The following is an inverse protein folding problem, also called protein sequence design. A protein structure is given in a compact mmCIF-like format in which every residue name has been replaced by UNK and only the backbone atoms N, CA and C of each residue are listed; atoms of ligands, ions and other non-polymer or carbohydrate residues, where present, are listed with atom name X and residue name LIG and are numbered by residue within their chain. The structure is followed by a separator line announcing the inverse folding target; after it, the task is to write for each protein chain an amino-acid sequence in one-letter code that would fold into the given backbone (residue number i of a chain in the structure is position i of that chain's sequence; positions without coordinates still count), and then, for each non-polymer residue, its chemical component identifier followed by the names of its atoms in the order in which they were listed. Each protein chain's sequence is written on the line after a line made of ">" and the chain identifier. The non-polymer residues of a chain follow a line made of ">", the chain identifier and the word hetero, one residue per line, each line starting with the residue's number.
data_IF_256674627103
#
_entry.id   IF_256674627103
#
_cell.length_a   1.000
_cell.length_b   1.000
_cell.length_c   1.000
_cell.angle_alpha   90.00
_cell.angle_beta   90.00
_cell.angle_gamma   90.00
#
_symmetry.space_group_name_H-M   'P 1'
#
loop_
_entity.id
_entity.type
_entity.pdbx_description
1 polymer ?
#
# COMPACT_ATOMS: atom_id res chain seq x y z
N UNK A 1 -15.98 6.32 7.94
CA UNK A 1 -15.70 4.75 8.20
C UNK A 1 -15.10 4.80 9.89
N UNK A 2 -16.12 4.21 10.87
CA UNK A 2 -15.67 4.64 12.09
C UNK A 2 -15.30 3.53 12.51
N UNK A 3 -13.57 3.48 12.51
CA UNK A 3 -12.28 2.80 13.60
C UNK A 3 -13.23 2.13 14.31
N UNK A 4 -12.39 0.54 14.16
CA UNK A 4 -12.76 -0.18 15.53
C UNK A 4 -13.30 0.28 16.98
N UNK A 5 -13.61 0.34 17.12
CA UNK A 5 -14.20 1.23 18.80
C UNK A 5 -12.98 0.52 19.97
N UNK A 6 -11.93 1.06 19.91
CA UNK A 6 -11.02 0.67 20.53
C UNK A 6 -11.07 1.62 22.01
N UNK A 7 -10.84 1.14 22.90
CA UNK A 7 -11.14 1.73 24.28
C UNK A 7 -9.55 2.60 24.60
N UNK A 8 -10.12 3.78 23.87
CA UNK A 8 -8.73 4.92 24.39
C UNK A 8 -8.22 4.62 26.41
N UNK A 9 -9.42 4.27 26.89
CA UNK A 9 -8.69 4.67 28.36
C UNK A 9 -7.47 3.65 28.27
N UNK A 10 -6.96 2.57 27.85
CA UNK A 10 -5.92 1.83 27.74
C UNK A 10 -4.59 2.68 27.16
N UNK A 11 -5.06 3.51 26.18
CA UNK A 11 -4.07 4.48 25.94
C UNK A 11 -3.23 5.29 26.42
N UNK A 12 -4.41 5.81 27.31
CA UNK A 12 -4.07 7.55 27.82
C UNK A 12 -3.54 6.48 29.43
N UNK A 13 -3.85 5.57 30.11
CA UNK A 13 -3.55 4.93 31.23
C UNK A 13 -1.54 4.22 31.22
N UNK A 14 -1.77 4.13 29.54
CA UNK A 14 -0.72 3.90 29.79
C UNK A 14 0.23 4.73 28.99
N UNK A 15 -0.39 5.66 28.47
CA UNK A 15 0.78 7.28 28.09
C UNK A 15 1.32 8.08 29.46
N UNK A 16 0.75 8.17 30.59
CA UNK A 16 0.28 8.84 31.70
C UNK A 16 1.61 7.74 32.29
N UNK A 17 1.61 6.65 32.16
CA UNK A 17 2.84 5.81 32.96
C UNK A 17 4.16 6.35 32.20
N UNK A 18 3.92 6.24 31.08
CA UNK A 18 5.50 6.21 30.24
C UNK A 18 6.07 7.67 30.63
N UNK A 19 5.25 8.83 30.48
CA UNK A 19 5.50 9.91 30.77
C UNK A 19 6.21 10.56 32.00
N UNK A 20 5.01 9.58 32.98
CA UNK A 20 5.36 9.60 34.27
C UNK A 20 7.36 9.13 35.11
N UNK A 21 7.49 8.10 33.89
CA UNK A 21 8.80 7.55 33.43
C UNK A 21 9.62 8.10 33.27
N UNK A 22 9.85 8.42 31.92
CA UNK A 22 10.30 8.91 30.74
C UNK A 22 10.34 10.43 30.58
N UNK A 23 9.31 11.17 31.16
CA UNK A 23 9.48 12.39 30.64
C UNK A 23 8.75 12.54 29.21
N UNK A 24 8.50 11.39 28.21
CA UNK A 24 8.49 11.69 27.37
C UNK A 24 6.95 10.76 26.87
N UNK A 25 6.46 11.56 26.24
CA UNK A 25 5.19 11.46 25.13
C UNK A 25 4.91 10.16 24.66
N UNK A 26 4.07 9.14 24.24
CA UNK A 26 3.89 8.40 23.13
C UNK A 26 3.39 9.24 22.12
N UNK A 27 3.52 8.27 20.35
CA UNK A 27 3.11 8.93 19.87
C UNK A 27 1.96 8.12 19.56
N UNK A 28 0.69 9.04 19.01
CA UNK A 28 -0.52 8.70 18.79
C UNK A 28 -0.58 8.67 17.05
N UNK A 29 -0.64 6.78 16.72
CA UNK A 29 -0.64 6.96 15.41
C UNK A 29 -2.85 6.70 14.58
N UNK A 30 -3.19 6.80 15.59
CA UNK A 30 -4.96 6.51 15.61
C UNK A 30 -5.07 5.19 15.95
N UNK A 31 -6.02 4.86 16.15
CA UNK A 31 -7.10 3.39 16.09
C UNK A 31 -7.56 2.37 15.04
N UNK A 32 -7.33 3.30 14.22
CA UNK A 32 -8.35 3.15 12.91
C UNK A 32 -6.97 2.04 11.77
N UNK A 33 -7.51 0.76 11.92
CA UNK A 33 -6.47 -0.01 10.76
C UNK A 33 -5.72 0.46 9.71
N UNK A 34 -6.24 1.09 9.22
CA UNK A 34 -5.40 1.74 8.10
C UNK A 34 -4.36 2.84 8.60
N UNK A 35 -4.90 2.95 9.31
CA UNK A 35 -3.41 3.81 9.82
C UNK A 35 -2.49 3.24 10.23
N UNK A 36 -2.87 2.36 11.08
CA UNK A 36 -1.81 0.97 11.78
C UNK A 36 -0.78 0.31 10.44
N UNK A 37 -1.64 -0.10 9.60
CA UNK A 37 -0.87 -0.69 8.58
C UNK A 37 -0.27 0.46 7.73
N UNK A 38 -0.77 1.74 7.39
CA UNK A 38 0.55 2.43 6.45
C UNK A 38 1.44 2.99 7.61
N UNK A 39 1.40 3.40 8.95
CA UNK A 39 2.43 3.52 9.56
C UNK A 39 3.60 2.78 10.20
N UNK A 40 2.83 1.24 10.07
CA UNK A 40 3.69 0.06 10.05
C UNK A 40 4.68 -0.03 8.79
N UNK A 41 3.93 -0.11 7.71
CA UNK A 41 4.38 -0.22 5.88
C UNK A 41 5.17 0.78 6.43
N UNK A 42 5.47 2.34 6.51
CA UNK A 42 6.16 3.28 6.52
C UNK A 42 7.36 2.81 7.25
N UNK A 43 7.37 2.54 8.94
CA UNK A 43 8.24 2.01 9.58
C UNK A 43 8.91 1.45 9.31
N UNK A 44 8.71 0.30 8.64
CA UNK A 44 9.12 -0.64 7.78
C UNK A 44 10.11 -0.63 6.27
N UNK A 45 9.31 0.09 5.65
CA UNK A 45 10.45 0.84 4.68
C UNK A 45 11.47 1.90 5.11
N UNK A 46 11.33 2.41 6.29
CA UNK A 46 12.14 4.01 6.68
C UNK A 46 13.40 2.68 7.80
N UNK A 47 13.10 1.44 7.91
CA UNK A 47 14.38 0.77 8.95
C UNK A 47 14.83 -0.13 7.71
N UNK A 48 14.45 -0.50 6.51
CA UNK A 48 15.18 -1.73 5.87
C UNK A 48 16.30 -1.19 5.08
N UNK A 49 15.99 0.69 4.99
CA UNK A 49 17.26 1.18 3.33
C UNK A 49 16.24 0.64 2.29
N UNK A 50 15.22 -0.30 2.00
CA UNK A 50 14.47 -0.64 1.17
C UNK A 50 14.25 0.79 -0.11
N UNK A 51 14.34 0.57 -0.94
CA UNK A 51 13.65 1.58 -1.58
C UNK A 51 12.69 1.41 -2.45
N UNK A 52 11.80 0.94 -1.63
CA UNK A 52 10.25 0.19 -1.73
C UNK A 52 9.63 1.34 -2.64
N UNK A 53 9.39 2.38 -2.26
CA UNK A 53 8.70 4.06 -2.64
C UNK A 53 9.41 3.87 -4.28
N UNK A 54 10.76 4.08 -4.43
CA UNK A 54 11.07 4.14 -5.85
C UNK A 54 10.51 2.72 -6.62
N UNK A 55 10.58 1.39 -6.00
CA UNK A 55 10.30 0.12 -7.19
C UNK A 55 8.76 -0.03 -6.86
N UNK A 56 8.23 0.72 -6.13
CA UNK A 56 6.07 0.53 -6.47
C UNK A 56 5.53 2.12 -7.14
N UNK A 57 6.59 3.25 -7.45
CA UNK A 57 6.48 3.82 -8.36
C UNK A 57 6.64 3.77 -9.67
N UNK A 58 7.86 2.71 -9.92
CA UNK A 58 8.25 2.31 -11.12
C UNK A 58 7.17 1.55 -11.25
N UNK A 59 7.02 0.39 -10.26
CA UNK A 59 5.56 -0.20 -10.99
C UNK A 59 4.26 0.29 -11.34
N UNK A 60 4.39 1.37 -10.34
CA UNK A 60 2.78 1.69 -10.81
C UNK A 60 2.95 2.97 -12.71
N UNK A 61 4.37 3.53 -12.54
CA UNK A 61 4.40 3.84 -13.94
C UNK A 61 4.45 2.35 -15.40
N UNK A 62 4.47 1.60 -14.81
CA UNK A 62 5.08 0.39 -16.12
C UNK A 62 3.83 -0.23 -16.12
N UNK A 63 2.70 -0.14 -15.49
CA UNK A 63 1.57 -0.74 -15.65
C UNK A 63 0.16 0.74 -15.50
N UNK A 64 0.41 1.45 -15.57
CA UNK A 64 -0.68 3.23 -15.38
C UNK A 64 -1.69 2.87 -16.38
N UNK A 65 -1.02 2.27 -17.24
CA UNK A 65 -2.12 1.81 -18.88
C UNK A 65 -2.31 1.01 -19.35
N UNK A 66 -1.93 0.18 -18.51
CA UNK A 66 -2.92 -1.29 -18.61
C UNK A 66 -3.71 -2.08 -17.82
N UNK A 67 -4.85 -2.08 -18.66
CA UNK A 67 -5.94 -1.96 -18.34
C UNK A 67 -5.84 -3.06 -17.14
N UNK A 68 -6.63 -2.69 -16.47
CA UNK A 68 -6.97 -3.49 -14.80
C UNK A 68 -7.90 -4.95 -14.85
N UNK A 69 -8.65 -5.10 -16.00
CA UNK A 69 -9.27 -5.78 -16.53
C UNK A 69 -9.38 -6.11 -18.07
N UNK A 70 -9.31 -7.76 -18.53
CA UNK A 70 -9.84 -8.19 -19.67
C UNK A 70 -11.22 -7.32 -19.91
N UNK A 71 -11.89 -7.10 -19.78
CA UNK A 71 -13.23 -6.44 -20.27
C UNK A 71 -13.41 -4.99 -20.41
N UNK A 72 -11.87 -4.29 -19.35
CA UNK A 72 -11.72 -3.05 -20.16
C UNK A 72 -10.51 -2.64 -21.37
N UNK A 73 -10.18 -3.72 -21.77
CA UNK A 73 -9.83 -3.74 -23.03
C UNK A 73 -10.47 -3.18 -23.77
N UNK A 74 -10.30 -1.88 -24.24
CA UNK A 74 -10.72 -1.69 -25.65
C UNK A 74 -10.30 -2.48 -26.56
N UNK A 75 -11.28 -2.68 -27.47
CA UNK A 75 -10.61 -3.15 -28.74
C UNK A 75 -10.08 -2.67 -29.57
N UNK A 76 -8.93 -1.76 -29.73
CA UNK A 76 -8.57 -1.21 -31.34
C UNK A 76 -7.89 -1.98 -32.39
N UNK A 77 -9.05 -1.96 -33.38
CA UNK A 77 -9.10 -2.55 -34.39
C UNK A 77 -7.95 -2.92 -35.46
N UNK A 78 -6.86 -2.12 -34.80
CA UNK A 78 -5.39 -2.24 -35.79
C UNK A 78 -4.77 -3.35 -34.49
N UNK A 79 -5.24 -3.46 -33.57
CA UNK A 79 -3.87 -4.15 -32.11
C UNK A 79 -4.42 -5.69 -32.44
N UNK A 80 -5.75 -6.15 -32.40
CA UNK A 80 -6.09 -7.38 -32.64
C UNK A 80 -5.62 -8.35 -33.67
N UNK A 81 -4.25 -7.83 -34.40
CA UNK A 81 -4.23 -8.47 -35.82
C UNK A 81 -2.78 -9.01 -35.30
N UNK A 82 -1.95 -8.27 -34.06
CA UNK A 82 -0.38 -8.26 -34.11
C UNK A 82 -0.40 -9.42 -33.05
N UNK A 83 -1.18 -8.54 -32.08
CA UNK A 83 -0.81 -9.53 -30.42
C UNK A 83 -1.27 -11.09 -30.56
N UNK A 84 -2.31 -11.25 -30.98
CA UNK A 84 -2.62 -12.21 -31.03
C UNK A 84 -2.28 -13.64 -31.89
N UNK A 85 -1.75 -12.55 -32.87
CA UNK A 85 -0.91 -13.82 -34.18
C UNK A 85 0.17 -14.30 -33.89
N UNK A 86 1.09 -13.22 -33.09
CA UNK A 86 2.59 -13.14 -32.85
C UNK A 86 2.85 -13.94 -31.47
N UNK A 87 1.90 -14.07 -30.48
CA UNK A 87 1.72 -14.75 -29.49
C UNK A 87 1.21 -16.53 -29.54
N UNK A 88 0.16 -16.58 -30.79
CA UNK A 88 0.24 -17.85 -30.81
C UNK A 88 1.52 -18.49 -32.06
N UNK A 89 1.93 -17.78 -32.13
CA UNK A 89 3.24 -18.17 -33.19
C UNK A 89 4.26 -18.73 -32.03
N UNK A 90 4.48 -18.49 -31.09
CA UNK A 90 5.50 -18.59 -29.84
C UNK A 90 5.43 -19.75 -28.74
N UNK A 91 4.49 -20.18 -29.01
CA UNK A 91 3.58 -21.96 -29.01
C UNK A 91 3.33 -22.80 -29.92
N UNK A 92 4.55 -23.09 -31.01
CA UNK A 92 4.96 -23.78 -32.04
C UNK A 92 5.73 -24.43 -32.52
#
# INVERSE_FOLDING_TARGET
>A
MDGPNVNWKLFSIAQQNIEGQTGKKMLNVGSCGLHIVHNSFRAGCASTNWELGNALTALKWLFKDVPARRESLVPHPSLLTSVIIDGLKMWR
#
